data_IF_660808855484
#
_entry.id   IF_660808855484
#
_cell.length_a   1.000
_cell.length_b   1.000
_cell.length_c   1.000
_cell.angle_alpha   90.00
_cell.angle_beta   90.00
_cell.angle_gamma   90.00
#
_symmetry.space_group_name_H-M   'P 1'
#
loop_
_entity.id
_entity.type
_entity.pdbx_description
1 polymer ?
#
# COMPACT_ATOMS: atom_id res chain seq x y z
N UNK A 1 -13.95 5.81 23.82
CA UNK A 1 -12.66 6.08 22.83
C UNK A 1 -13.14 6.15 21.42
N UNK A 2 -13.75 6.80 20.58
CA UNK A 2 -13.89 7.86 20.08
C UNK A 2 -13.75 6.90 18.42
N UNK A 3 -14.90 7.64 17.73
CA UNK A 3 -15.88 7.01 16.61
C UNK A 3 -14.35 7.48 15.23
N UNK A 4 -14.81 6.58 14.03
CA UNK A 4 -15.30 7.20 12.82
C UNK A 4 -15.64 6.61 12.17
N UNK A 5 -16.94 5.98 11.70
CA UNK A 5 -16.63 6.22 10.05
C UNK A 5 -15.98 7.36 9.35
N UNK A 6 -14.87 7.13 8.70
CA UNK A 6 -14.72 7.97 8.12
C UNK A 6 -14.92 7.73 5.99
N UNK A 7 -15.08 8.86 5.78
CA UNK A 7 -16.02 9.04 4.47
C UNK A 7 -14.72 8.69 3.17
N UNK A 8 -15.15 7.31 2.68
CA UNK A 8 -14.31 6.85 1.18
C UNK A 8 -13.21 7.36 1.38
N UNK A 9 -12.55 7.43 2.13
CA UNK A 9 -10.96 8.00 2.64
C UNK A 9 -9.70 7.34 2.02
N UNK A 10 -9.67 8.03 1.16
CA UNK A 10 -8.27 7.65 0.51
C UNK A 10 -7.46 6.19 1.41
N UNK A 11 -7.03 4.82 -0.04
CA UNK A 11 -5.86 4.24 0.83
C UNK A 11 -4.90 4.46 1.55
N UNK A 12 -4.90 3.99 3.30
CA UNK A 12 -3.38 4.25 3.40
C UNK A 12 -1.85 3.85 3.33
N UNK A 13 -1.53 3.29 3.45
CA UNK A 13 -0.05 2.80 3.50
C UNK A 13 -0.11 1.60 3.87
N UNK A 14 -0.87 1.23 4.79
CA UNK A 14 -1.10 0.19 5.81
C UNK A 14 -1.99 -0.52 5.01
N UNK A 15 -3.12 0.11 4.89
CA UNK A 15 -4.34 -0.60 3.76
C UNK A 15 -3.72 -1.42 2.92
N UNK A 16 -2.88 -0.58 1.70
CA UNK A 16 -2.51 -1.16 0.68
C UNK A 16 -1.26 -2.11 1.26
N UNK A 17 -0.30 -1.72 2.35
CA UNK A 17 0.61 -3.08 2.59
C UNK A 17 -0.36 -4.15 3.26
N UNK A 18 -1.25 -4.19 3.81
CA UNK A 18 -2.02 -5.63 4.33
C UNK A 18 -3.23 -6.08 2.88
N UNK A 19 -3.40 -5.44 2.26
CA UNK A 19 -4.14 -6.31 1.01
C UNK A 19 -3.01 -6.28 -0.43
N UNK A 20 -1.71 -5.63 -0.31
CA UNK A 20 -1.03 -6.64 -1.15
C UNK A 20 -0.06 -7.40 -0.43
N UNK A 21 -0.24 -7.79 0.93
CA UNK A 21 0.55 -8.98 1.72
C UNK A 21 1.98 -8.71 1.74
N UNK A 22 2.24 -7.75 1.77
CA UNK A 22 3.88 -6.71 2.37
C UNK A 22 3.73 -6.03 3.36
N UNK A 23 5.16 -5.57 3.85
CA UNK A 23 5.65 -4.21 4.76
C UNK A 23 5.31 -3.20 4.40
N UNK A 24 4.65 -2.67 5.18
CA UNK A 24 4.48 -0.71 4.71
C UNK A 24 5.75 -0.51 4.27
N UNK A 25 6.79 -0.67 5.00
CA UNK A 25 8.04 -0.27 4.45
C UNK A 25 8.41 -0.80 3.19
N UNK A 26 8.06 -1.22 2.46
CA UNK A 26 7.74 -2.36 0.49
C UNK A 26 7.16 -1.38 -0.01
N UNK A 27 5.84 -1.00 1.06
CA UNK A 27 4.86 0.32 -0.15
C UNK A 27 5.36 1.26 0.11
N UNK A 28 6.15 1.75 1.32
CA UNK A 28 7.02 3.18 1.47
C UNK A 28 8.59 3.46 0.34
N UNK A 29 8.98 1.74 -0.04
CA UNK A 29 10.17 1.90 -1.00
C UNK A 29 9.37 1.85 -2.62
N UNK A 30 8.33 1.03 -2.51
CA UNK A 30 7.52 1.18 -4.09
C UNK A 30 7.54 2.86 -4.24
N UNK A 31 6.31 3.68 -3.48
CA UNK A 31 6.16 5.18 -3.63
C UNK A 31 7.87 5.68 -3.90
N UNK A 32 8.52 5.59 -3.00
CA UNK A 32 9.84 6.72 -2.89
C UNK A 32 10.63 5.99 -4.22
N UNK A 33 9.91 4.87 -5.27
CA UNK A 33 11.33 4.49 -6.14
C UNK A 33 12.06 3.94 -5.98
N UNK A 34 12.32 3.22 -4.67
CA UNK A 34 13.57 2.52 -4.15
C UNK A 34 12.84 0.53 -4.51
N UNK A 35 12.87 0.48 -5.82
CA UNK A 35 12.29 -1.18 -6.21
C UNK A 35 13.78 -1.77 -6.21
N UNK A 36 15.20 -1.28 -5.32
CA UNK A 36 16.24 -2.47 -6.49
C UNK A 36 15.60 -3.75 -5.21
N UNK A 37 15.36 -3.34 -4.04
CA UNK A 37 14.40 -4.35 -2.82
C UNK A 37 12.89 -5.06 -3.19
N UNK A 38 12.77 -4.37 -3.93
CA UNK A 38 11.47 -4.56 -4.31
C UNK A 38 11.10 -5.53 -5.58
N UNK A 39 10.58 -6.99 -5.67
CA UNK A 39 10.60 -7.76 -7.13
C UNK A 39 9.26 -7.16 -7.37
N UNK A 40 9.67 -7.07 -9.32
CA UNK A 40 8.55 -6.56 -10.14
C UNK A 40 7.01 -6.86 -10.01
N UNK A 41 7.07 -8.36 -9.68
CA UNK A 41 6.03 -9.07 -9.21
C UNK A 41 4.96 -8.44 -7.57
N UNK A 42 5.66 -8.04 -7.07
CA UNK A 42 5.38 -7.20 -5.67
C UNK A 42 4.88 -6.13 -5.65
N UNK A 43 6.03 -5.10 -6.60
CA UNK A 43 5.34 -4.30 -7.42
C UNK A 43 4.08 -4.03 -8.24
N UNK A 44 3.79 -4.92 -9.29
CA UNK A 44 2.74 -4.76 -9.65
C UNK A 44 1.45 -5.16 -8.96
N UNK A 45 1.71 -5.78 -7.42
CA UNK A 45 0.78 -6.46 -6.70
C UNK A 45 0.68 -5.00 -6.40
N UNK A 46 1.12 -4.27 -5.56
CA UNK A 46 1.34 -3.20 -4.42
C UNK A 46 0.51 -1.65 -5.68
N UNK A 47 0.79 -1.61 -7.05
CA UNK A 47 0.41 -0.80 -7.91
C UNK A 47 -1.41 -1.03 -7.82
N UNK A 48 -1.70 -2.25 -8.35
CA UNK A 48 -2.99 -3.49 -8.28
C UNK A 48 -4.07 -2.62 -7.28
N UNK A 49 -3.37 -2.45 -6.11
CA UNK A 49 -3.99 -2.47 -4.62
C UNK A 49 -4.38 -0.94 -4.04
N UNK A 50 -2.86 0.11 -5.17
CA UNK A 50 -3.31 1.40 -4.77
C UNK A 50 -4.25 1.71 -5.62
N UNK A 51 -4.63 1.17 -6.68
CA UNK A 51 -5.43 1.39 -7.78
C UNK A 51 -7.10 1.07 -7.20
N UNK A 52 -7.29 0.10 -6.25
CA UNK A 52 -8.12 -0.33 -6.18
C UNK A 52 -9.47 0.12 -4.70
N UNK A 53 -7.88 0.72 -4.34
CA UNK A 53 -8.45 1.65 -2.63
C UNK A 53 -8.66 2.79 -2.83
#
# INVERSE_FOLDING_TARGET
MGVEDRPKARATIKDVARAAEVSPMTVSNVLNGRLQFVSPATRKRVEREIERL
#
